data_IF_663234025960
#
_entry.id   IF_663234025960
#
_cell.length_a   1.000
_cell.length_b   1.000
_cell.length_c   1.000
_cell.angle_alpha   90.00
_cell.angle_beta   90.00
_cell.angle_gamma   90.00
#
_symmetry.space_group_name_H-M   'P 1'
#
loop_
_entity.id
_entity.type
_entity.pdbx_description
1 polymer ?
#
# COMPACT_ATOMS: atom_id res chain seq x y z
N UNK A 1 0.35 46.60 3.61
CA UNK A 1 0.42 45.09 3.82
C UNK A 1 0.57 44.78 2.80
N UNK A 2 1.82 44.20 2.75
CA UNK A 2 2.57 43.16 1.65
C UNK A 2 1.74 41.38 2.20
N UNK A 3 0.99 41.16 1.13
CA UNK A 3 0.38 39.65 1.51
C UNK A 3 1.46 38.96 0.96
N UNK A 4 1.92 38.35 1.45
CA UNK A 4 3.12 37.46 1.35
C UNK A 4 1.98 36.00 0.98
N UNK A 5 2.84 35.29 0.19
CA UNK A 5 2.31 34.00 0.01
C UNK A 5 2.51 32.94 0.64
N UNK A 6 1.54 32.36 0.60
CA UNK A 6 1.82 31.09 2.00
C UNK A 6 2.03 30.06 0.76
N UNK A 7 3.16 29.57 0.72
CA UNK A 7 3.66 28.27 0.23
C UNK A 7 3.76 27.31 0.64
N UNK A 8 3.21 27.06 1.89
CA UNK A 8 2.87 26.07 2.22
C UNK A 8 1.39 25.29 2.06
N UNK A 9 0.37 26.69 2.54
CA UNK A 9 -0.63 26.29 2.59
C UNK A 9 -1.17 26.23 0.66
N UNK A 10 -0.57 26.86 -0.01
CA UNK A 10 -0.46 26.26 -1.36
C UNK A 10 0.11 24.95 -2.00
N UNK A 11 1.05 24.85 -0.98
CA UNK A 11 1.72 23.20 -1.59
C UNK A 11 0.73 22.26 -1.31
N UNK A 12 0.11 22.03 -0.22
CA UNK A 12 -1.02 21.09 0.60
C UNK A 12 -2.58 21.40 0.17
N UNK A 13 -2.71 22.49 -0.72
CA UNK A 13 -3.88 22.31 -1.73
C UNK A 13 -3.87 21.86 -3.05
N UNK A 14 -2.44 22.06 -3.55
CA UNK A 14 -2.21 21.82 -4.56
C UNK A 14 -1.86 20.00 -4.73
N UNK A 15 -0.88 19.82 -3.80
CA UNK A 15 -1.43 17.97 -3.13
C UNK A 15 -2.59 17.38 -3.36
N UNK A 16 -3.47 18.40 -2.77
CA UNK A 16 -4.70 17.87 -2.14
C UNK A 16 -5.78 17.31 -3.26
N UNK A 17 -5.00 18.58 -4.39
CA UNK A 17 -6.02 18.40 -5.72
C UNK A 17 -5.07 17.63 -7.05
N UNK A 18 -3.87 17.31 -7.59
CA UNK A 18 -3.33 17.09 -8.20
C UNK A 18 -2.34 15.38 -7.50
N UNK A 19 -2.61 15.31 -6.26
CA UNK A 19 -1.95 13.91 -5.89
C UNK A 19 -0.81 13.92 -6.11
N UNK A 20 0.59 15.31 -6.11
CA UNK A 20 1.76 15.16 -5.88
C UNK A 20 2.31 16.73 -5.66
N UNK A 21 3.44 16.94 -4.74
CA UNK A 21 3.75 18.37 -5.09
C UNK A 21 3.93 18.87 -5.80
N UNK A 22 3.76 20.31 -5.76
CA UNK A 22 3.99 21.02 -6.87
C UNK A 22 5.66 21.41 -7.02
N UNK A 23 5.86 21.43 -9.00
CA UNK A 23 6.99 21.80 -9.51
C UNK A 23 7.58 22.97 -9.36
N UNK A 24 8.97 24.02 -9.45
CA UNK A 24 9.24 25.04 -9.53
C UNK A 24 8.57 26.16 -10.00
N UNK A 25 8.13 25.54 -11.13
CA UNK A 25 7.66 25.78 -12.54
C UNK A 25 6.00 26.90 -11.57
N UNK A 26 5.69 25.21 -11.65
CA UNK A 26 3.89 25.58 -11.07
C UNK A 26 3.73 26.59 -9.62
N UNK A 27 4.74 26.44 -8.67
CA UNK A 27 4.48 27.39 -7.67
C UNK A 27 5.03 28.99 -7.95
N UNK A 28 6.14 29.36 -8.97
CA UNK A 28 6.37 30.50 -9.73
C UNK A 28 4.76 30.91 -10.43
N UNK A 29 4.39 30.12 -11.11
CA UNK A 29 3.13 30.32 -11.81
C UNK A 29 1.83 30.93 -10.59
N UNK A 30 2.17 30.09 -9.65
CA UNK A 30 0.95 30.69 -8.63
C UNK A 30 1.15 31.55 -7.93
N UNK A 31 2.23 32.10 -7.67
CA UNK A 31 3.05 33.36 -7.49
C UNK A 31 2.29 34.22 -8.00
N UNK A 32 3.10 33.93 -9.13
CA UNK A 32 2.40 35.10 -10.05
C UNK A 32 1.00 35.30 -10.50
N UNK A 33 0.22 34.23 -10.56
CA UNK A 33 -1.49 34.38 -10.62
C UNK A 33 -2.20 34.92 -9.95
N UNK A 34 -1.35 35.07 -8.25
CA UNK A 34 -2.00 35.61 -7.16
C UNK A 34 -1.17 37.10 -6.43
N UNK A 35 -0.11 37.36 -7.18
CA UNK A 35 0.34 38.48 -7.08
C UNK A 35 0.88 39.61 -7.81
N UNK A 36 0.50 39.16 -9.50
CA UNK A 36 1.13 39.35 -10.49
C UNK A 36 2.72 40.03 -10.38
N UNK A 37 3.92 39.42 -9.45
CA UNK A 37 5.37 39.67 -9.66
C UNK A 37 5.68 38.54 -9.91
N UNK A 38 6.27 38.23 -11.03
CA UNK A 38 7.65 37.64 -11.45
C UNK A 38 8.89 37.60 -10.79
N UNK A 39 9.41 37.69 -9.71
CA UNK A 39 10.46 37.17 -8.86
C UNK A 39 10.72 36.23 -8.28
N UNK A 40 11.85 35.47 -9.45
CA UNK A 40 12.92 34.28 -8.93
C UNK A 40 13.41 34.06 -10.35
N UNK A 41 14.90 33.96 -10.14
CA UNK A 41 15.85 32.74 -11.30
C UNK A 41 15.25 31.61 -10.57
N UNK A 42 15.71 30.71 -11.54
CA UNK A 42 15.35 28.86 -11.10
C UNK A 42 15.94 28.56 -10.08
N UNK A 43 17.11 28.91 -9.21
CA UNK A 43 17.99 28.46 -8.41
C UNK A 43 17.29 28.81 -6.82
N UNK A 44 16.39 30.12 -7.21
CA UNK A 44 15.73 30.58 -5.59
C UNK A 44 14.50 29.97 -5.58
N UNK A 45 13.37 29.53 -6.65
CA UNK A 45 12.60 28.88 -6.52
C UNK A 45 12.93 27.02 -6.14
N UNK A 46 14.04 26.36 -6.61
CA UNK A 46 14.63 25.53 -6.02
C UNK A 46 14.88 25.48 -4.28
N UNK A 47 15.66 26.68 -4.23
CA UNK A 47 16.04 26.71 -2.67
C UNK A 47 14.76 26.81 -2.02
N UNK A 48 13.28 27.43 -2.16
CA UNK A 48 12.10 27.16 -1.33
C UNK A 48 11.72 26.23 -1.29
N UNK A 49 11.70 25.26 -2.88
CA UNK A 49 11.21 23.65 -3.04
C UNK A 49 12.27 23.08 -1.96
N UNK A 50 13.35 23.16 -1.72
CA UNK A 50 13.94 22.49 -0.56
C UNK A 50 13.75 22.67 1.02
N UNK A 51 13.20 23.93 1.17
CA UNK A 51 13.01 24.40 2.52
C UNK A 51 11.46 23.59 2.87
N UNK A 52 10.75 23.79 1.70
CA UNK A 52 9.35 23.46 1.94
C UNK A 52 9.19 21.45 2.35
N UNK A 53 9.97 20.79 0.95
CA UNK A 53 10.57 19.65 1.74
C UNK A 53 10.81 19.40 2.72
N UNK A 54 11.96 20.62 3.40
CA UNK A 54 12.49 19.94 4.35
C UNK A 54 11.73 20.29 5.70
N UNK A 55 10.52 21.49 5.61
CA UNK A 55 9.76 21.37 6.42
C UNK A 55 8.87 20.42 6.73
N UNK A 56 8.09 20.07 5.38
CA UNK A 56 6.83 19.01 5.14
C UNK A 56 7.08 17.78 4.58
N UNK A 57 7.28 17.16 5.58
CA UNK A 57 7.77 15.74 5.37
C UNK A 57 6.17 14.75 5.30
N UNK A 58 5.12 14.71 3.75
CA UNK A 58 3.82 14.06 4.39
C UNK A 58 4.74 13.06 5.31
N UNK A 59 3.49 12.55 6.36
CA UNK A 59 3.05 11.41 6.68
C UNK A 59 3.50 9.84 6.03
N UNK A 60 3.40 9.11 6.52
CA UNK A 60 3.04 7.72 5.57
C UNK A 60 2.15 7.55 5.22
N UNK A 61 0.70 7.85 6.05
CA UNK A 61 -0.49 7.87 6.39
C UNK A 61 -0.95 9.39 4.68
N UNK A 62 -0.70 9.93 5.07
CA UNK A 62 -0.74 10.98 3.66
C UNK A 62 -0.19 10.54 2.83
N UNK A 63 0.56 10.38 2.58
CA UNK A 63 1.46 9.17 1.04
C UNK A 63 0.03 8.02 1.18
N UNK A 64 -0.31 7.48 2.19
CA UNK A 64 -0.89 6.24 1.50
C UNK A 64 -2.38 6.92 1.17
N UNK A 65 -3.02 7.47 2.03
CA UNK A 65 -4.23 8.49 1.53
C UNK A 65 -4.08 8.67 0.07
N UNK A 66 -3.14 9.39 -0.71
CA UNK A 66 -2.55 10.24 -1.80
C UNK A 66 -2.94 8.75 -3.00
N UNK A 67 -2.22 7.49 -2.42
CA UNK A 67 -2.14 6.62 -3.45
C UNK A 67 -2.92 5.59 -2.92
N UNK A 68 -4.35 5.92 -2.64
CA UNK A 68 -6.05 5.19 -2.31
C UNK A 68 -6.62 6.23 -2.97
N UNK A 69 -6.33 7.62 -2.84
CA UNK A 69 -7.12 8.91 -3.75
C UNK A 69 -7.09 8.78 -5.35
N UNK A 70 -6.56 7.94 -6.18
CA UNK A 70 -6.18 7.37 -7.18
C UNK A 70 -7.24 6.54 -7.55
N UNK A 71 -7.75 5.80 -6.41
CA UNK A 71 -9.16 5.30 -6.76
C UNK A 71 -10.17 5.64 -6.62
N UNK A 72 -10.39 7.12 -6.61
CA UNK A 72 -11.49 7.62 -6.54
C UNK A 72 -11.96 8.53 -7.89
N UNK A 73 -13.35 8.19 -8.12
CA UNK A 73 -13.92 8.65 -9.54
C UNK A 73 -13.92 8.18 -10.82
N UNK A 74 -12.42 7.94 -11.33
CA UNK A 74 -11.54 8.13 -12.38
C UNK A 74 -11.50 6.23 -12.46
N UNK A 75 -10.57 6.03 -11.43
CA UNK A 75 -10.84 4.65 -11.33
C UNK A 75 -11.87 3.76 -12.01
N UNK A 76 -12.86 4.07 -11.20
CA UNK A 76 -14.37 2.85 -11.61
C UNK A 76 -14.83 3.03 -12.58
N UNK A 77 -14.58 4.81 -13.26
CA UNK A 77 -14.91 4.61 -14.66
C UNK A 77 -14.04 4.01 -15.99
N UNK A 78 -12.77 3.81 -15.41
CA UNK A 78 -11.86 3.06 -16.51
C UNK A 78 -12.01 1.97 -16.21
N UNK A 79 -12.26 1.52 -14.60
CA UNK A 79 -12.02 0.03 -14.60
C UNK A 79 -13.39 -0.64 -15.21
N UNK A 80 -14.58 -0.02 -15.50
CA UNK A 80 -15.60 -0.27 -16.21
C UNK A 80 -15.83 0.28 -18.15
N UNK A 81 -15.02 0.62 -18.14
CA UNK A 81 -14.63 1.04 -19.54
C UNK A 81 -13.58 -0.05 -20.27
N UNK A 82 -12.81 -0.84 -18.86
CA UNK A 82 -11.58 -1.56 -19.16
C UNK A 82 -12.53 -3.53 -19.14
N UNK A 83 -13.22 -3.74 -18.47
CA UNK A 83 -14.56 -4.79 -18.11
C UNK A 83 -15.04 -4.48 -19.44
N UNK A 84 -15.70 -3.40 -20.13
CA UNK A 84 -16.08 -3.48 -21.52
C UNK A 84 -15.50 -3.82 -22.89
N UNK A 85 -13.67 -3.89 -22.50
CA UNK A 85 -13.33 -4.01 -23.56
C UNK A 85 -12.38 -5.65 -23.76
N UNK A 86 -13.12 -5.73 -24.88
CA UNK A 86 -12.29 -7.37 -24.47
C UNK A 86 -10.81 -8.06 -24.82
N UNK A 87 -10.16 -6.76 -24.76
CA UNK A 87 -8.89 -6.93 -24.99
C UNK A 87 -8.09 -7.02 -23.44
N UNK A 88 -8.61 -5.75 -22.66
CA UNK A 88 -8.54 -5.84 -21.07
C UNK A 88 -9.03 -6.59 -20.65
N UNK A 89 -10.39 -7.53 -20.89
CA UNK A 89 -10.68 -8.28 -19.58
C UNK A 89 -10.00 -9.79 -19.84
N UNK A 90 -9.53 -9.89 -21.12
CA UNK A 90 -8.33 -10.92 -21.08
C UNK A 90 -7.46 -11.10 -20.58
N UNK A 91 -6.54 -9.57 -20.55
CA UNK A 91 -5.42 -9.52 -20.00
C UNK A 91 -5.96 -9.62 -18.24
N UNK A 92 -6.88 -8.76 -17.98
CA UNK A 92 -7.56 -9.18 -16.06
C UNK A 92 -7.64 -10.75 -15.82
N UNK A 93 -8.10 -11.51 -17.05
CA UNK A 93 -8.20 -12.69 -16.53
C UNK A 93 -6.99 -13.25 -16.41
N UNK A 94 -5.98 -13.28 -17.11
CA UNK A 94 -4.47 -14.04 -17.53
C UNK A 94 -4.05 -13.56 -15.75
N UNK A 95 -4.01 -11.95 -15.70
CA UNK A 95 -3.19 -11.38 -14.63
C UNK A 95 -4.41 -11.99 -13.17
N UNK A 96 -5.68 -12.60 -13.16
CA UNK A 96 -6.28 -12.90 -12.00
C UNK A 96 -5.62 -14.43 -11.77
N UNK A 97 -5.47 -15.36 -13.03
CA UNK A 97 -4.90 -16.69 -12.43
C UNK A 97 -3.63 -16.84 -12.13
N UNK A 98 -2.26 -15.65 -12.94
CA UNK A 98 -1.29 -15.53 -12.12
C UNK A 98 -1.09 -14.91 -10.45
N UNK A 99 -2.21 -14.03 -10.56
CA UNK A 99 -2.36 -13.84 -9.20
C UNK A 99 -2.70 -14.46 -8.09
N UNK A 100 -3.68 -14.91 -8.42
CA UNK A 100 -3.88 -16.40 -7.54
C UNK A 100 -3.09 -17.19 -7.33
N UNK A 101 -2.32 -17.99 -8.30
CA UNK A 101 -1.25 -18.88 -8.03
C UNK A 101 -0.10 -17.97 -7.27
N UNK A 102 0.41 -17.08 -7.04
CA UNK A 102 0.89 -16.18 -6.85
C UNK A 102 0.62 -16.04 -5.29
N UNK A 103 -0.39 -15.71 -4.81
CA UNK A 103 -0.87 -14.94 -3.81
C UNK A 103 -0.88 -16.55 -2.89
N UNK A 104 -1.24 -17.40 -3.56
CA UNK A 104 -1.53 -19.26 -2.73
C UNK A 104 0.09 -19.53 -2.47
N UNK A 105 0.77 -19.34 -3.60
CA UNK A 105 2.58 -19.72 -2.80
C UNK A 105 2.35 -19.13 -1.68
N UNK A 106 2.80 -18.02 -1.91
CA UNK A 106 3.04 -16.61 -0.42
C UNK A 106 2.32 -17.11 0.27
N UNK A 107 1.05 -17.58 0.37
CA UNK A 107 0.07 -17.92 1.95
C UNK A 107 0.73 -19.24 2.66
N UNK A 108 0.95 -19.99 1.75
CA UNK A 108 1.64 -21.46 2.05
C UNK A 108 2.89 -21.35 2.49
N UNK A 109 3.96 -20.42 1.82
CA UNK A 109 5.49 -20.73 2.04
C UNK A 109 5.20 -19.68 2.97
N UNK A 110 4.98 -18.75 3.22
CA UNK A 110 5.04 -18.07 4.89
C UNK A 110 4.20 -18.41 6.30
N UNK A 111 3.56 -19.01 5.57
CA UNK A 111 2.57 -19.86 6.63
C UNK A 111 3.66 -21.25 7.26
N UNK A 112 4.61 -21.85 6.52
CA UNK A 112 5.32 -22.31 6.82
C UNK A 112 6.47 -22.14 7.08
N UNK A 113 7.11 -21.28 6.65
CA UNK A 113 8.60 -20.37 7.25
C UNK A 113 7.98 -19.87 8.51
N UNK A 114 6.76 -19.17 9.26
CA UNK A 114 6.70 -18.47 9.93
C UNK A 114 6.31 -19.67 11.38
N UNK A 115 6.03 -20.85 10.79
CA UNK A 115 5.73 -22.19 11.88
C UNK A 115 7.21 -22.67 12.23
N UNK A 116 8.11 -23.28 11.03
CA UNK A 116 9.21 -23.41 11.48
C UNK A 116 10.38 -22.45 12.46
N UNK A 117 9.83 -21.09 12.40
CA UNK A 117 10.32 -20.47 13.30
C UNK A 117 10.03 -19.96 14.42
N UNK A 118 8.44 -20.23 14.50
CA UNK A 118 8.24 -20.39 16.12
C UNK A 118 8.14 -21.80 16.75
N UNK A 119 8.31 -23.02 15.86
CA UNK A 119 8.84 -24.21 16.33
C UNK A 119 10.38 -24.43 17.08
N UNK A 120 11.39 -23.94 16.19
CA UNK A 120 12.45 -23.52 16.97
C UNK A 120 12.76 -22.84 18.13
N UNK A 121 11.91 -21.36 18.33
CA UNK A 121 11.68 -20.59 19.51
C UNK A 121 11.11 -21.31 20.48
N UNK A 122 10.40 -22.14 20.21
CA UNK A 122 9.52 -22.86 20.92
C UNK A 122 10.23 -23.67 21.92
N UNK A 123 11.15 -24.63 21.03
CA UNK A 123 12.17 -25.53 21.58
C UNK A 123 13.12 -25.36 21.93
N UNK A 124 13.21 -23.83 21.78
CA UNK A 124 14.79 -23.96 22.67
C UNK A 124 14.20 -23.03 24.17
N UNK A 125 13.28 -22.32 24.18
CA UNK A 125 12.56 -21.64 25.21
C UNK A 125 11.72 -22.32 26.33
N UNK A 126 10.86 -23.52 25.60
CA UNK A 126 9.96 -24.28 26.43
C UNK A 126 9.96 -25.71 26.23
N UNK A 127 11.02 -26.00 25.73
CA UNK A 127 11.23 -27.60 25.66
C UNK A 127 10.04 -28.17 24.78
N UNK A 128 9.95 -29.57 24.70
CA UNK A 128 9.19 -30.10 23.46
C UNK A 128 7.80 -30.92 24.15
N UNK A 129 7.77 -30.19 25.29
CA UNK A 129 6.49 -30.47 25.79
C UNK A 129 5.12 -29.59 25.65
N UNK A 130 4.29 -29.58 24.66
CA UNK A 130 3.83 -28.37 24.40
C UNK A 130 2.03 -28.88 24.12
N UNK A 131 1.35 -29.18 25.49
CA UNK A 131 0.08 -29.27 25.26
C UNK A 131 -0.89 -27.99 25.05
N UNK A 132 0.19 -26.67 24.96
CA UNK A 132 -0.93 -25.37 24.88
C UNK A 132 0.41 -24.57 24.11
N UNK A 133 -0.29 -22.83 23.19
CA UNK A 133 0.25 -22.44 23.10
C UNK A 133 1.54 -21.72 24.32
N UNK A 134 3.00 -21.90 24.72
CA UNK A 134 3.44 -21.12 25.41
C UNK A 134 3.94 -19.88 25.34
N UNK A 135 3.55 -19.07 24.72
CA UNK A 135 3.59 -17.80 24.34
C UNK A 135 2.93 -16.73 25.52
N UNK A 136 3.66 -16.18 26.50
CA UNK A 136 2.98 -14.77 26.48
C UNK A 136 1.81 -14.07 25.85
N UNK A 137 0.99 -13.32 26.38
CA UNK A 137 -0.14 -12.55 25.39
C UNK A 137 0.35 -11.37 25.39
N UNK A 138 0.50 -10.67 24.12
CA UNK A 138 -0.27 -10.55 23.30
C UNK A 138 0.35 -11.72 21.91
N UNK A 139 1.35 -12.44 22.12
CA UNK A 139 2.19 -13.00 20.82
C UNK A 139 0.97 -14.50 21.01
N UNK A 140 1.04 -14.94 22.21
CA UNK A 140 -0.09 -15.80 22.15
C UNK A 140 -1.11 -16.30 21.01
N UNK A 141 -1.90 -14.93 21.04
CA UNK A 141 -3.05 -14.78 20.22
C UNK A 141 -2.69 -14.30 18.74
N UNK A 142 -1.53 -13.75 18.67
CA UNK A 142 -1.02 -13.19 17.20
C UNK A 142 -0.39 -14.65 16.68
N UNK A 143 0.16 -15.57 17.16
CA UNK A 143 0.33 -17.30 16.59
C UNK A 143 -0.54 -17.97 16.46
N UNK A 144 -1.69 -18.09 17.51
CA UNK A 144 -3.01 -18.87 17.51
C UNK A 144 -4.12 -18.45 15.88
N UNK A 145 -3.83 -17.05 16.12
CA UNK A 145 -4.57 -16.36 15.10
C UNK A 145 -3.78 -16.97 13.60
N UNK A 146 -2.29 -16.48 13.10
CA UNK A 146 -2.09 -17.09 12.15
C UNK A 146 -1.61 -18.40 12.02
N UNK A 147 -1.37 -19.27 12.84
CA UNK A 147 -1.31 -20.77 12.56
C UNK A 147 -2.02 -21.59 12.89
N UNK A 148 -3.26 -21.00 13.87
CA UNK A 148 -4.47 -21.74 14.48
C UNK A 148 -3.80 -22.28 15.68
N UNK A 149 -5.22 -22.36 16.70
CA UNK A 149 -4.87 -22.40 18.05
C UNK A 149 -4.10 -24.36 18.51
N UNK A 150 -4.25 -24.98 17.16
CA UNK A 150 -3.79 -26.51 17.25
C UNK A 150 -2.39 -26.61 17.03
N UNK A 151 -2.08 -25.77 16.38
CA UNK A 151 -0.17 -25.69 16.12
C UNK A 151 0.65 -26.18 16.63
N UNK A 152 0.77 -25.93 18.24
CA UNK A 152 1.28 -26.44 19.47
C UNK A 152 1.14 -27.81 19.62
N UNK A 153 0.06 -28.37 18.91
CA UNK A 153 -0.16 -30.26 19.65
C UNK A 153 0.14 -30.71 18.43
N UNK A 154 -0.30 -30.32 17.09
CA UNK A 154 -0.21 -31.31 15.90
C UNK A 154 1.40 -31.21 14.91
N UNK A 155 2.37 -29.76 15.21
CA UNK A 155 3.47 -29.58 14.80
C UNK A 155 2.96 -29.03 13.46
N UNK A 156 2.02 -28.77 12.93
CA UNK A 156 1.16 -28.43 11.29
C UNK A 156 0.69 -27.39 11.74
N UNK A 157 0.90 -26.13 10.53
CA UNK A 157 0.42 -24.81 10.41
C UNK A 157 -0.85 -24.72 10.03
N UNK A 158 -2.31 -24.69 10.44
CA UNK A 158 -3.22 -24.86 9.68
C UNK A 158 -2.99 -23.53 9.14
N UNK A 159 -3.45 -23.76 7.56
CA UNK A 159 -3.07 -23.02 6.27
C UNK A 159 -4.93 -22.05 6.49
N UNK A 160 -5.58 -22.56 6.75
CA UNK A 160 -7.02 -21.79 7.10
C UNK A 160 -7.32 -21.97 8.61
N UNK A 161 -6.71 -21.02 9.60
CA UNK A 161 -7.22 -21.19 10.52
C UNK A 161 -8.66 -20.29 10.88
N UNK A 162 -9.32 -19.57 9.93
CA UNK A 162 -10.61 -18.53 9.56
C UNK A 162 -10.63 -18.89 8.52
N UNK A 163 -11.37 -19.65 7.97
CA UNK A 163 -11.94 -20.00 6.45
C UNK A 163 -12.18 -19.17 5.76
N UNK A 164 -13.31 -18.15 6.31
CA UNK A 164 -14.18 -17.09 5.83
C UNK A 164 -13.07 -15.82 5.29
N UNK A 165 -12.62 -15.60 6.82
CA UNK A 165 -11.82 -14.63 6.67
C UNK A 165 -10.66 -14.50 6.28
N UNK A 166 -9.39 -15.41 6.08
CA UNK A 166 -8.54 -16.03 4.84
C UNK A 166 -8.82 -15.79 4.01
N UNK A 167 -10.32 -16.56 3.08
CA UNK A 167 -10.79 -16.76 2.12
C UNK A 167 -10.81 -15.12 1.21
N UNK A 168 -11.56 -14.30 2.05
CA UNK A 168 -11.77 -12.63 1.89
C UNK A 168 -10.33 -12.19 1.87
N UNK A 169 -9.66 -12.18 3.07
CA UNK A 169 -8.51 -11.65 2.76
C UNK A 169 -7.78 -12.09 1.39
N UNK A 170 -7.74 -13.24 1.15
CA UNK A 170 -6.68 -13.80 -0.07
C UNK A 170 -7.55 -13.26 -1.30
N UNK A 171 -9.32 -13.58 -1.43
CA UNK A 171 -9.44 -12.96 -2.35
C UNK A 171 -9.42 -11.89 -3.17
N UNK A 172 -9.46 -10.74 -2.05
CA UNK A 172 -9.06 -9.13 -2.13
C UNK A 172 -7.93 -8.86 -2.65
N UNK A 173 -6.61 -9.58 -2.13
CA UNK A 173 -5.58 -9.26 -2.18
C UNK A 173 -5.16 -9.67 -3.92
N UNK A 174 -5.67 -10.97 -4.20
CA UNK A 174 -5.96 -11.66 -5.77
C UNK A 174 -6.57 -10.33 -6.55
N UNK A 175 -7.27 -9.96 -5.88
CA UNK A 175 -8.13 -9.37 -7.47
C UNK A 175 -7.15 -7.39 -7.31
N UNK A 176 -7.07 -6.64 -6.19
CA UNK A 176 -6.00 -6.13 -6.07
C UNK A 176 -4.59 -6.18 -6.97
N UNK A 177 -3.76 -7.18 -6.73
CA UNK A 177 -2.84 -7.29 -7.39
C UNK A 177 -2.70 -7.47 -9.09
N UNK A 178 -3.96 -7.78 -9.08
CA UNK A 178 -4.31 -8.82 -10.84
C UNK A 178 -4.91 -7.17 -11.28
N UNK A 179 -5.94 -6.31 -10.82
CA UNK A 179 -5.89 -4.85 -10.89
C UNK A 179 -4.53 -4.11 -11.32
N UNK A 180 -3.86 -4.42 -10.61
CA UNK A 180 -2.41 -3.36 -10.36
C UNK A 180 -1.46 -3.86 -11.97
N UNK A 181 -1.56 -4.91 -11.88
CA UNK A 181 -1.02 -5.65 -13.00
C UNK A 181 -1.21 -5.30 -14.23
N UNK A 182 -2.39 -4.96 -14.21
CA UNK A 182 -3.44 -4.89 -15.75
C UNK A 182 -3.06 -3.74 -15.95
N UNK A 183 -3.12 -2.84 -15.12
CA UNK A 183 -2.97 -1.25 -15.37
C UNK A 183 -1.41 -0.68 -15.14
N UNK A 184 -0.78 -1.03 -14.63
CA UNK A 184 0.86 -0.93 -14.71
C UNK A 184 1.51 -1.00 -16.07
N UNK A 185 0.44 -2.25 -17.10
CA UNK A 185 1.33 -2.76 -18.65
C UNK A 185 1.01 -1.19 -19.36
N UNK A 186 -0.37 -0.31 -18.85
CA UNK A 186 -0.94 0.42 -20.31
C UNK A 186 -0.30 2.25 -20.12
N UNK A 187 0.01 2.01 -18.81
CA UNK A 187 0.76 3.56 -18.87
C UNK A 187 2.35 3.23 -20.07
N UNK A 188 2.64 1.86 -19.94
CA UNK A 188 3.88 1.90 -21.33
C UNK A 188 3.90 1.99 -22.58
N UNK A 189 2.75 1.74 -22.85
CA UNK A 189 2.16 1.78 -24.80
C UNK A 189 1.70 3.11 -25.19
#
# INVERSE_FOLDING_TARGET
MSKEFDYVAFAREFEATNGRPPTAEELDEAKWSHYGIKWHTPEESQAELERIKATYKPSFWERFKVGLSFLGHGFFKALFFILMSPLYLTMLFFNLIKSAIGVFVIWFVSKFMFGLIIGIITDVKYGSNLESNPFPTPFREIIDFILGKDFFLNAVPSFFPHPVLDAWIIGIVIILLALIATFSKVEES
#
